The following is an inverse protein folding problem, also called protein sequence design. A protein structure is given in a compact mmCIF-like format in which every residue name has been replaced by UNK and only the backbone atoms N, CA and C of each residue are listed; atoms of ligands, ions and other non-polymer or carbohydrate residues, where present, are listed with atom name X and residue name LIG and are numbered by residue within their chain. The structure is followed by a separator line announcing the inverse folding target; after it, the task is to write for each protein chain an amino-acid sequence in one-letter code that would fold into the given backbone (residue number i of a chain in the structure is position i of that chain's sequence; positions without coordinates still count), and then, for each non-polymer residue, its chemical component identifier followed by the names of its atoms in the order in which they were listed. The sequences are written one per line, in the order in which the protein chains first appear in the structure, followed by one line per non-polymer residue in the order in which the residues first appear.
data_IF_549944466917
#
_entry.id   IF_549944466917
#
_cell.length_a   1.000
_cell.length_b   1.000
_cell.length_c   1.000
_cell.angle_alpha   90.00
_cell.angle_beta   90.00
_cell.angle_gamma   90.00
#
_symmetry.space_group_name_H-M   'P 1'
#
loop_
_entity.id
_entity.type
_entity.pdbx_description
1 polymer ?
#
# COMPACT_ATOMS: atom_id res chain seq x y z
N UNK A 1 -41.20 0.38 32.13
CA UNK A 1 -40.03 -0.50 32.66
C UNK A 1 -39.57 -1.51 32.08
N UNK A 2 -38.75 -2.10 31.04
CA UNK A 2 -38.90 -3.68 30.74
C UNK A 2 -38.29 -4.34 31.21
N UNK A 3 -38.64 -5.32 30.87
CA UNK A 3 -38.28 -6.91 32.21
C UNK A 3 -37.04 -6.89 32.44
N UNK A 4 -36.18 -7.08 33.18
CA UNK A 4 -34.75 -7.30 34.28
C UNK A 4 -34.15 -8.45 33.23
N UNK A 5 -35.06 -9.01 32.90
CA UNK A 5 -34.82 -10.14 32.28
C UNK A 5 -34.35 -9.95 30.30
N UNK A 6 -35.26 -8.99 30.20
CA UNK A 6 -35.07 -8.04 28.39
C UNK A 6 -33.84 -7.16 28.49
N UNK A 7 -33.77 -6.46 29.45
CA UNK A 7 -32.65 -5.48 29.43
C UNK A 7 -30.97 -6.35 29.72
N UNK A 8 -31.01 -7.34 29.97
CA UNK A 8 -29.95 -8.34 30.21
C UNK A 8 -29.59 -8.93 28.48
N UNK A 9 -30.84 -9.29 27.85
CA UNK A 9 -30.50 -9.52 27.07
C UNK A 9 -30.31 -8.43 25.51
N UNK A 10 -30.70 -7.59 26.00
CA UNK A 10 -30.41 -6.19 25.23
C UNK A 10 -28.97 -5.95 25.06
N UNK A 11 -28.22 -5.97 26.06
CA UNK A 11 -26.89 -5.67 26.52
C UNK A 11 -26.29 -6.85 26.01
N UNK A 12 -26.81 -8.23 26.02
CA UNK A 12 -25.65 -9.19 25.86
C UNK A 12 -25.47 -9.44 24.33
N UNK A 13 -26.67 -8.52 23.57
CA UNK A 13 -27.41 -8.51 22.34
C UNK A 13 -26.33 -7.48 21.48
N UNK A 14 -25.79 -6.71 22.31
CA UNK A 14 -24.77 -5.52 21.89
C UNK A 14 -23.43 -5.82 22.55
N UNK A 15 -22.88 -6.15 23.35
CA UNK A 15 -21.90 -6.78 23.34
C UNK A 15 -21.35 -8.15 22.19
N UNK A 16 -22.06 -9.06 22.18
CA UNK A 16 -21.92 -9.82 21.44
C UNK A 16 -21.26 -9.22 19.95
N UNK A 17 -22.38 -7.99 19.24
CA UNK A 17 -21.88 -7.39 18.39
C UNK A 17 -20.66 -6.75 18.19
N UNK A 18 -20.30 -6.11 19.23
CA UNK A 18 -18.54 -5.72 19.92
C UNK A 18 -17.85 -6.64 19.80
N UNK A 19 -18.10 -7.62 20.51
CA UNK A 19 -17.09 -8.88 20.17
C UNK A 19 -16.34 -9.33 18.69
N UNK A 20 -17.76 -9.15 18.25
CA UNK A 20 -18.13 -9.76 16.57
C UNK A 20 -16.92 -8.93 15.78
N UNK A 21 -17.42 -7.40 15.91
CA UNK A 21 -16.59 -6.30 15.64
C UNK A 21 -15.02 -6.33 15.90
N UNK A 22 -14.72 -6.70 16.85
CA UNK A 22 -13.06 -6.62 17.40
C UNK A 22 -12.83 -8.31 16.71
N UNK A 23 -13.29 -9.16 16.52
CA UNK A 23 -12.88 -10.27 15.94
C UNK A 23 -12.63 -10.02 14.78
N UNK A 24 -13.22 -9.39 13.82
CA UNK A 24 -13.38 -9.05 12.46
C UNK A 24 -11.78 -7.67 11.84
N UNK A 25 -11.12 -7.66 13.39
CA UNK A 25 -10.43 -6.35 13.00
C UNK A 25 -9.28 -6.68 12.31
N UNK A 26 -9.06 -6.01 11.14
CA UNK A 26 -7.74 -6.35 10.40
C UNK A 26 -6.48 -6.03 11.54
N UNK A 27 -5.72 -7.60 11.11
CA UNK A 27 -4.69 -8.15 11.57
C UNK A 27 -3.65 -7.28 12.37
N UNK A 28 -3.18 -6.11 10.96
CA UNK A 28 -2.21 -5.41 11.15
C UNK A 28 -2.47 -4.00 12.22
N UNK A 29 -3.76 -4.03 12.21
CA UNK A 29 -4.30 -2.80 13.29
C UNK A 29 -4.12 -3.46 14.33
N UNK A 30 -4.61 -5.04 14.67
CA UNK A 30 -4.59 -5.39 16.25
C UNK A 30 -3.17 -5.82 16.77
N UNK A 31 -2.29 -6.03 15.70
CA UNK A 31 -0.68 -5.64 15.92
C UNK A 31 -0.34 -4.69 16.54
N UNK A 32 -0.55 -3.64 15.21
CA UNK A 32 -0.28 -2.30 16.11
C UNK A 32 -0.50 -1.89 17.19
N UNK A 33 -1.75 -1.99 17.52
CA UNK A 33 -2.74 -1.30 18.84
C UNK A 33 -2.64 -2.03 20.13
N UNK A 34 -2.47 -3.34 20.16
CA UNK A 34 -2.42 -4.35 21.00
C UNK A 34 -1.43 -4.14 22.27
N UNK A 35 0.14 -3.90 21.86
CA UNK A 35 0.88 -3.56 22.32
C UNK A 35 1.12 -2.27 23.51
N UNK A 36 0.20 -1.47 22.74
CA UNK A 36 0.78 -0.23 23.46
C UNK A 36 -0.49 0.31 24.44
N UNK A 37 -1.59 -0.50 24.07
CA UNK A 37 -2.83 -1.22 24.83
C UNK A 37 -2.22 -1.53 26.22
N UNK A 38 -1.48 -2.36 26.04
CA UNK A 38 -0.96 -3.21 26.72
C UNK A 38 0.01 -2.62 27.75
N UNK A 39 0.83 -1.30 27.04
CA UNK A 39 1.78 -0.47 27.89
C UNK A 39 0.96 0.26 28.85
N UNK A 40 -0.13 1.19 28.26
CA UNK A 40 -1.87 2.09 28.92
C UNK A 40 -1.62 0.83 30.48
N UNK A 41 -2.19 0.03 29.99
CA UNK A 41 -2.71 -0.91 31.27
C UNK A 41 -2.04 -0.81 31.98
N UNK A 42 -0.77 -1.34 31.93
CA UNK A 42 0.59 -2.19 32.64
C UNK A 42 1.23 -0.47 33.70
N UNK A 43 0.86 0.65 32.96
CA UNK A 43 1.22 1.69 33.59
C UNK A 43 0.12 2.39 34.52
N UNK A 44 -1.10 2.01 34.47
CA UNK A 44 -2.30 2.33 35.37
C UNK A 44 -1.81 1.74 36.58
N UNK A 45 -1.80 -0.06 36.52
CA UNK A 45 -1.45 -1.04 37.68
C UNK A 45 -0.01 0.18 38.38
N UNK A 46 0.97 0.87 37.84
CA UNK A 46 1.71 0.97 38.37
C UNK A 46 1.70 2.47 39.39
N UNK A 47 0.54 3.40 39.10
CA UNK A 47 -0.08 4.29 39.23
C UNK A 47 -0.99 4.49 40.68
N UNK A 48 -1.38 3.50 40.63
CA UNK A 48 -2.63 3.18 42.17
C UNK A 48 -3.61 3.96 41.71
N UNK A 49 -4.26 3.68 40.77
CA UNK A 49 -5.68 4.44 40.87
C UNK A 49 -6.68 4.01 41.17
N UNK A 50 -7.80 3.84 41.36
CA UNK A 50 -8.97 3.11 42.34
C UNK A 50 -9.67 2.26 40.70
N UNK A 51 -9.53 1.07 41.71
CA UNK A 51 -9.80 -0.15 41.67
C UNK A 51 -10.71 -0.28 39.81
N UNK A 52 -12.18 0.47 40.51
CA UNK A 52 -12.85 0.48 39.85
C UNK A 52 -12.85 0.95 38.27
N UNK A 53 -12.04 2.17 38.54
CA UNK A 53 -12.12 3.32 37.41
C UNK A 53 -10.58 2.88 36.73
N UNK A 54 -9.58 2.05 37.16
CA UNK A 54 -8.30 1.76 36.49
C UNK A 54 -7.74 2.22 35.27
N UNK A 55 -8.42 1.26 34.57
CA UNK A 55 -8.32 1.10 33.11
C UNK A 55 -9.16 2.12 32.22
N UNK A 56 -10.13 2.83 32.90
CA UNK A 56 -11.11 4.03 31.86
C UNK A 56 -9.80 5.08 31.85
N UNK A 57 -10.39 5.13 30.09
CA UNK A 57 -9.25 5.98 29.34
C UNK A 57 -10.00 7.64 29.53
N UNK A 58 -9.27 8.26 29.97
CA UNK A 58 -9.48 9.95 30.62
C UNK A 58 -8.75 10.47 29.22
N UNK A 59 -9.05 11.94 29.14
CA UNK A 59 -8.06 12.90 28.60
C UNK A 59 -7.10 12.89 29.12
N UNK A 60 -7.23 13.30 30.67
CA UNK A 60 -6.05 13.46 31.77
C UNK A 60 -5.00 12.23 31.59
N UNK A 61 -5.43 10.76 31.75
CA UNK A 61 -4.71 10.10 32.32
C UNK A 61 -4.34 9.42 30.54
N UNK A 62 -4.39 9.96 29.23
CA UNK A 62 -4.04 9.68 28.34
C UNK A 62 -2.26 10.66 27.95
N UNK A 63 -2.98 11.77 28.29
CA UNK A 63 -2.05 12.78 28.48
C UNK A 63 -1.09 12.69 29.64
N UNK A 64 -0.74 12.17 30.55
CA UNK A 64 0.04 12.26 31.51
C UNK A 64 0.74 10.82 31.21
N UNK A 65 0.44 9.75 30.73
CA UNK A 65 1.08 8.46 30.06
C UNK A 65 1.50 8.51 29.07
N UNK A 66 1.42 9.54 28.07
CA UNK A 66 2.13 10.05 26.71
C UNK A 66 3.45 10.52 27.48
N UNK A 67 3.07 11.72 28.39
CA UNK A 67 4.06 12.30 28.85
C UNK A 67 5.38 11.61 29.44
N UNK A 68 4.91 10.51 30.67
CA UNK A 68 5.81 10.11 31.32
C UNK A 68 6.23 9.05 30.52
N UNK A 69 5.92 7.89 29.69
CA UNK A 69 6.08 6.94 28.95
C UNK A 69 6.92 7.05 27.47
N UNK A 70 6.16 7.87 27.13
CA UNK A 70 6.17 7.77 25.56
C UNK A 70 7.16 8.83 25.11
N UNK A 71 6.82 10.47 25.22
CA UNK A 71 7.11 11.36 24.55
C UNK A 71 8.71 11.75 24.70
N UNK A 72 9.20 11.21 25.36
CA UNK A 72 11.08 11.28 25.31
C UNK A 72 11.46 9.61 26.03
N UNK A 73 10.52 9.12 25.39
CA UNK A 73 11.64 7.59 25.07
C UNK A 73 12.61 7.24 24.06
N UNK A 74 13.44 6.99 24.85
CA UNK A 74 14.56 6.90 23.58
C UNK A 74 14.29 5.47 22.86
N UNK A 75 14.66 5.48 21.68
CA UNK A 75 14.76 4.46 21.04
C UNK A 75 16.02 3.56 20.28
N UNK A 76 16.78 2.99 20.18
CA UNK A 76 17.68 2.36 19.60
C UNK A 76 17.15 1.97 17.61
N UNK A 77 18.60 3.00 17.14
CA UNK A 77 17.98 2.31 16.26
C UNK A 77 19.35 2.66 14.89
N UNK A 78 20.03 1.50 14.45
CA UNK A 78 21.82 1.56 13.84
C UNK A 78 22.96 1.69 14.68
N UNK A 79 22.48 1.75 16.04
CA UNK A 79 23.57 1.51 17.14
C UNK A 79 23.39 3.53 17.59
N UNK A 80 22.50 4.31 17.39
CA UNK A 80 22.14 5.34 17.97
C UNK A 80 20.81 5.45 18.68
N UNK A 81 20.85 6.58 19.81
CA UNK A 81 19.61 6.52 20.83
C UNK A 81 19.12 8.13 20.14
N UNK A 82 17.63 7.59 19.52
CA UNK A 82 16.89 8.47 19.37
C UNK A 82 15.91 8.55 19.69
N UNK A 83 14.89 10.04 20.50
CA UNK A 83 13.80 10.27 21.27
C UNK A 83 12.46 9.53 19.93
N UNK A 84 11.49 9.10 20.66
CA UNK A 84 10.20 8.77 19.72
C UNK A 84 10.02 9.72 18.91
N UNK A 85 9.69 9.45 17.42
CA UNK A 85 8.82 10.06 16.65
C UNK A 85 7.89 10.82 17.05
N UNK A 86 6.78 11.80 16.51
CA UNK A 86 5.83 12.37 16.67
C UNK A 86 4.75 11.49 16.03
N UNK A 87 5.11 10.55 14.78
CA UNK A 87 4.13 9.49 14.32
C UNK A 87 3.80 7.86 15.62
N UNK A 88 5.03 8.20 16.21
CA UNK A 88 5.06 7.29 17.36
C UNK A 88 3.86 7.21 18.06
N UNK A 89 4.15 8.89 18.84
CA UNK A 89 3.17 9.26 20.24
C UNK A 89 1.40 9.36 19.37
N UNK A 90 1.59 9.98 17.65
CA UNK A 90 0.10 9.99 17.11
C UNK A 90 -0.55 8.39 17.12
N UNK A 91 0.42 7.32 16.80
CA UNK A 91 0.36 5.82 17.27
C UNK A 91 -0.15 5.33 18.61
N UNK A 92 -0.09 5.96 19.77
CA UNK A 92 -0.34 5.93 21.04
C UNK A 92 -1.81 6.50 21.07
N UNK A 93 -1.89 7.93 20.82
CA UNK A 93 -2.80 7.91 20.82
C UNK A 93 -4.15 7.37 20.54
N UNK A 94 -3.79 6.93 19.20
CA UNK A 94 -5.14 6.22 17.89
C UNK A 94 -5.22 4.87 18.67
N UNK A 95 -4.25 4.41 19.25
CA UNK A 95 -3.98 2.85 20.24
C UNK A 95 -5.16 3.13 21.29
N UNK A 96 -5.25 3.70 21.87
CA UNK A 96 -5.39 4.15 23.28
C UNK A 96 -6.72 5.09 23.34
N UNK A 97 -6.71 6.04 22.20
CA UNK A 97 -8.40 6.55 21.78
C UNK A 97 -9.44 5.05 20.95
N UNK A 98 -9.00 4.17 20.27
CA UNK A 98 -9.64 2.73 20.44
C UNK A 98 -9.88 1.77 21.44
N UNK A 99 -9.25 1.96 22.62
CA UNK A 99 -9.81 1.49 23.89
C UNK A 99 -10.75 2.26 24.83
N UNK A 100 -10.59 3.55 24.39
CA UNK A 100 -11.94 4.64 24.64
C UNK A 100 -12.72 4.26 24.25
N UNK A 101 -12.64 3.98 23.21
CA UNK A 101 -14.07 3.61 22.03
C UNK A 101 -14.86 2.34 22.40
N UNK A 102 -14.27 1.20 22.69
CA UNK A 102 -14.54 0.31 23.31
C UNK A 102 -15.10 0.64 24.58
N UNK A 103 -14.64 1.04 25.32
CA UNK A 103 -15.42 1.41 27.00
C UNK A 103 -16.38 1.72 26.61
N UNK A 104 -16.28 2.87 25.57
CA UNK A 104 -17.83 3.73 25.71
C UNK A 104 -18.78 2.95 25.22
N UNK A 105 -18.35 2.09 23.99
CA UNK A 105 -19.31 0.93 23.53
C UNK A 105 -19.88 0.49 24.65
N UNK A 106 -19.48 0.18 25.51
CA UNK A 106 -19.89 -0.82 26.09
C UNK A 106 -20.36 -0.40 27.31
N UNK A 107 -20.73 0.87 27.44
CA UNK A 107 -21.11 1.75 28.62
C UNK A 107 -20.15 1.86 30.16
N UNK A 108 -18.78 1.20 29.91
CA UNK A 108 -17.81 0.97 30.30
C UNK A 108 -17.07 2.33 31.01
N UNK A 109 -17.26 3.68 30.50
CA UNK A 109 -17.06 4.99 30.09
C UNK A 109 -17.29 5.58 29.64
N UNK A 110 -18.17 6.44 30.54
CA UNK A 110 -18.96 8.25 29.86
C UNK A 110 -17.73 9.63 29.47
N UNK A 111 -17.04 9.33 30.21
CA UNK A 111 -16.40 10.39 30.11
C UNK A 111 -15.93 11.01 28.37
N UNK A 112 -15.66 12.91 28.15
CA UNK A 112 -15.61 13.15 26.84
C UNK A 112 -14.19 12.07 26.18
N UNK A 113 -14.40 12.07 24.63
CA UNK A 113 -12.90 11.41 23.69
C UNK A 113 -11.74 12.03 24.55
N UNK A 114 -11.13 10.84 24.41
CA UNK A 114 -9.21 11.87 25.32
C UNK A 114 -8.52 12.51 24.42
N UNK A 115 -8.78 11.78 22.99
CA UNK A 115 -8.30 12.76 21.84
C UNK A 115 -9.04 14.48 21.78
N UNK A 116 -8.44 15.03 23.32
CA UNK A 116 -8.98 16.16 23.21
C UNK A 116 -7.92 17.96 22.65
N UNK A 117 -8.17 18.97 23.05
CA UNK A 117 -7.43 20.21 22.64
C UNK A 117 -6.12 20.00 23.09
N UNK A 118 -5.96 19.52 24.46
CA UNK A 118 -4.49 19.04 24.82
C UNK A 118 -3.61 18.31 24.14
N UNK A 119 -4.02 17.00 24.13
CA UNK A 119 -3.65 16.11 22.86
C UNK A 119 -3.11 16.62 21.22
N UNK A 120 -4.15 17.58 20.87
CA UNK A 120 -3.54 18.71 19.62
C UNK A 120 -2.71 19.50 20.20
N UNK A 121 -2.47 19.94 21.19
CA UNK A 121 -1.69 21.00 21.23
C UNK A 121 -0.14 20.57 21.44
N UNK A 122 0.03 18.95 22.47
CA UNK A 122 1.52 18.41 22.67
C UNK A 122 1.64 17.84 21.42
N UNK A 123 0.89 17.39 19.77
CA UNK A 123 1.30 16.95 18.93
C UNK A 123 1.98 18.01 18.02
N UNK A 124 1.20 19.57 18.49
CA UNK A 124 1.41 20.36 17.57
C UNK A 124 3.37 20.91 17.87
N UNK A 125 3.45 20.70 19.65
CA UNK A 125 4.54 20.78 19.84
C UNK A 125 5.96 19.99 19.56
N UNK A 126 5.75 18.57 19.49
CA UNK A 126 6.80 17.43 19.34
C UNK A 126 7.03 18.21 17.43
N UNK A 127 6.05 18.30 17.01
CA UNK A 127 5.84 18.86 15.36
C UNK A 127 6.76 19.77 15.28
N UNK A 128 6.69 21.17 15.68
CA UNK A 128 7.65 22.05 15.64
C UNK A 128 8.80 21.77 16.29
N UNK A 129 9.11 21.17 17.34
CA UNK A 129 10.33 20.52 17.90
C UNK A 129 11.27 19.83 16.87
N UNK A 130 10.39 18.82 16.41
CA UNK A 130 11.26 17.76 15.09
C UNK A 130 11.33 18.98 14.22
N UNK A 131 10.96 19.91 13.53
CA UNK A 131 11.15 21.29 12.73
C UNK A 131 12.26 21.52 12.93
N UNK A 132 12.16 22.43 14.57
CA UNK A 132 13.70 23.19 14.44
C UNK A 132 14.69 22.34 14.63
N UNK A 133 14.77 21.00 15.34
CA UNK A 133 15.52 19.91 15.30
C UNK A 133 16.05 19.27 13.67
N UNK A 134 15.39 19.59 12.64
CA UNK A 134 15.47 19.03 11.41
C UNK A 134 16.69 20.28 10.57
N UNK A 135 16.19 21.19 11.10
CA UNK A 135 16.71 22.49 10.93
C UNK A 135 18.12 22.88 11.25
N UNK A 136 18.38 22.68 12.32
CA UNK A 136 19.64 22.48 12.81
C UNK A 136 20.91 21.74 12.99
N UNK A 137 20.27 20.32 12.24
CA UNK A 137 20.96 19.24 11.43
C UNK A 137 21.37 19.38 10.64
N UNK A 138 20.48 20.44 9.29
CA UNK A 138 20.70 20.73 8.11
C UNK A 138 20.32 19.73 7.51
N UNK A 139 18.96 19.12 8.06
CA UNK A 139 18.03 17.61 7.21
C UNK A 139 17.70 18.39 5.89
N UNK A 140 18.31 17.40 4.59
CA UNK A 140 17.90 17.77 3.06
C UNK A 140 16.86 18.02 3.08
N UNK A 141 16.16 19.26 2.76
CA UNK A 141 14.76 19.69 2.22
C UNK A 141 14.20 19.30 1.44
N UNK A 142 14.99 18.68 0.31
CA UNK A 142 14.93 17.98 -1.05
C UNK A 142 14.02 16.21 -0.84
N UNK A 143 14.33 15.59 0.66
CA UNK A 143 14.20 14.79 0.68
C UNK A 143 12.46 14.83 1.25
N UNK A 144 11.50 13.92 0.53
CA UNK A 144 10.21 14.27 1.13
C UNK A 144 9.25 15.19 0.45
N UNK A 145 10.04 15.98 -0.65
CA UNK A 145 9.14 17.26 -1.20
C UNK A 145 9.94 16.75 -2.40
N UNK A 146 9.63 17.68 -3.38
CA UNK A 146 8.93 17.10 -5.30
C UNK A 146 10.06 16.04 -5.34
N UNK A 147 10.98 15.97 -4.79
CA UNK A 147 12.23 15.10 -5.79
C UNK A 147 12.30 13.91 -4.67
N UNK A 148 11.35 13.46 -4.24
CA UNK A 148 11.14 12.30 -3.34
C UNK A 148 11.18 11.38 -4.13
N UNK A 149 12.64 10.63 -4.33
CA UNK A 149 11.56 8.75 -5.34
C UNK A 149 12.56 9.57 -6.45
N UNK A 150 11.86 9.07 -7.82
CA UNK A 150 12.29 9.17 -9.06
C UNK A 150 11.41 10.27 -9.46
N UNK A 151 11.64 10.61 -10.77
CA UNK A 151 10.76 12.19 -11.29
C UNK A 151 10.70 11.99 -13.17
N UNK A 152 11.58 11.27 -13.32
CA UNK A 152 11.57 11.37 -15.15
C UNK A 152 11.94 9.86 -15.59
N UNK A 153 11.77 9.76 -16.69
CA UNK A 153 11.77 8.56 -17.68
C UNK A 153 13.22 8.21 -17.64
N UNK A 154 14.05 8.95 -17.46
CA UNK A 154 15.82 8.38 -17.65
C UNK A 154 15.55 7.79 -16.13
N UNK A 155 15.64 8.08 -15.08
CA UNK A 155 15.35 6.97 -13.60
C UNK A 155 14.59 6.05 -13.93
N UNK A 156 13.24 6.17 -14.66
CA UNK A 156 12.93 4.71 -14.60
C UNK A 156 13.58 3.61 -15.44
N UNK A 157 14.04 4.16 -16.46
CA UNK A 157 15.23 3.29 -17.30
C UNK A 157 16.50 2.91 -16.70
N UNK A 158 17.12 3.87 -15.70
CA UNK A 158 18.09 3.61 -14.71
C UNK A 158 17.62 2.52 -14.04
N UNK A 159 16.40 2.73 -13.03
CA UNK A 159 15.48 1.40 -12.54
C UNK A 159 15.56 -0.08 -13.56
N UNK A 160 15.37 0.06 -14.20
CA UNK A 160 14.69 -0.73 -15.50
C UNK A 160 16.29 -2.18 -15.49
N UNK A 161 17.28 -1.32 -15.71
CA UNK A 161 18.34 -1.35 -16.42
C UNK A 161 19.26 -1.95 -15.50
N UNK A 162 19.21 -1.25 -13.92
CA UNK A 162 19.39 -1.87 -12.73
C UNK A 162 19.43 -3.78 -12.47
N UNK A 163 17.64 -3.53 -12.07
CA UNK A 163 17.22 -4.98 -11.94
C UNK A 163 17.80 -6.29 -13.44
N UNK A 164 17.41 -5.75 -14.54
CA UNK A 164 17.91 -6.68 -15.67
C UNK A 164 19.47 -6.92 -15.52
N UNK A 165 20.39 -6.31 -14.89
CA UNK A 165 21.80 -6.26 -14.92
C UNK A 165 22.08 -7.31 -14.06
N UNK A 166 21.49 -7.46 -12.97
CA UNK A 166 21.70 -8.65 -12.10
C UNK A 166 21.29 -9.85 -12.23
N UNK A 167 20.84 -10.05 -13.11
CA UNK A 167 20.25 -11.12 -14.06
C UNK A 167 20.20 -12.43 -13.31
N UNK A 168 19.15 -12.20 -12.03
CA UNK A 168 18.44 -13.29 -11.17
C UNK A 168 17.06 -13.19 -11.31
N UNK A 169 16.12 -14.49 -11.24
CA UNK A 169 14.86 -14.47 -11.52
C UNK A 169 13.76 -13.24 -10.77
N UNK A 170 14.68 -13.32 -8.83
CA UNK A 170 14.07 -12.74 -8.28
C UNK A 170 14.45 -11.02 -8.38
N UNK A 171 15.17 -10.83 -9.70
CA UNK A 171 15.34 -9.00 -9.67
C UNK A 171 14.35 -8.74 -10.95
N UNK A 172 13.86 -10.23 -11.37
CA UNK A 172 12.64 -9.76 -12.93
C UNK A 172 11.46 -9.50 -11.76
N UNK A 173 11.57 -10.24 -10.39
CA UNK A 173 10.18 -10.22 -9.95
C UNK A 173 10.28 -8.81 -9.93
N UNK A 174 11.29 -8.20 -8.82
CA UNK A 174 11.49 -6.81 -8.77
C UNK A 174 11.32 -5.67 -9.72
N UNK A 175 11.97 -5.97 -10.81
CA UNK A 175 11.34 -5.24 -11.68
C UNK A 175 9.94 -5.06 -12.57
N UNK A 176 9.41 -5.95 -12.43
CA UNK A 176 7.97 -5.96 -12.71
C UNK A 176 7.10 -5.77 -11.32
N UNK A 177 7.69 -5.77 -10.15
CA UNK A 177 6.54 -5.22 -9.53
C UNK A 177 6.77 -3.67 -8.91
N UNK A 178 8.13 -3.56 -9.17
CA UNK A 178 8.33 -1.39 -9.34
C UNK A 178 7.33 -1.25 -10.65
N UNK A 179 7.37 -1.32 -11.74
CA UNK A 179 6.58 -0.81 -12.92
C UNK A 179 5.06 -1.16 -12.80
N UNK A 180 4.54 -2.64 -12.31
CA UNK A 180 2.91 -2.55 -11.80
C UNK A 180 2.92 -1.43 -10.51
N UNK A 181 3.30 -1.04 -9.61
CA UNK A 181 3.26 -0.45 -8.80
C UNK A 181 3.49 1.09 -9.07
N UNK A 182 4.27 1.22 -10.25
CA UNK A 182 4.79 2.64 -10.85
C UNK A 182 3.39 3.02 -11.53
N UNK A 183 3.24 2.10 -12.92
CA UNK A 183 1.94 2.24 -13.56
C UNK A 183 0.49 2.05 -13.09
N UNK A 184 0.09 1.26 -12.00
CA UNK A 184 -1.09 1.33 -11.50
C UNK A 184 -1.42 2.05 -10.32
N UNK A 185 -0.25 3.21 -9.70
CA UNK A 185 -0.63 3.42 -8.66
C UNK A 185 -0.75 2.62 -7.60
N UNK A 186 -0.11 1.54 -7.53
CA UNK A 186 -0.02 0.55 -6.31
C UNK A 186 0.73 0.90 -4.96
N UNK A 187 -0.20 0.20 -3.91
CA UNK A 187 0.82 -0.12 -2.85
C UNK A 187 1.63 -1.22 -2.41
N UNK A 188 2.62 -1.54 -2.24
CA UNK A 188 3.78 -2.67 -2.32
C UNK A 188 2.80 -3.78 -1.57
N UNK A 189 2.00 -3.19 -0.66
CA UNK A 189 1.41 -4.42 -0.19
C UNK A 189 0.16 -4.94 -0.70
N UNK A 190 -0.89 -4.25 -1.35
CA UNK A 190 -1.66 -4.66 -2.50
C UNK A 190 -1.35 -5.69 -3.59
N UNK A 191 0.35 -5.00 -4.05
CA UNK A 191 0.87 -5.84 -5.14
C UNK A 191 1.26 -7.24 -4.81
N UNK A 192 1.95 -7.20 -3.42
CA UNK A 192 2.31 -8.68 -2.82
C UNK A 192 0.97 -9.67 -2.95
N UNK A 193 -0.05 -9.22 -2.53
CA UNK A 193 -1.20 -10.13 -2.39
C UNK A 193 -1.78 -10.21 -3.83
N UNK A 194 -1.53 -10.12 -4.73
CA UNK A 194 -2.32 -10.01 -6.11
C UNK A 194 -2.03 -11.31 -6.81
N UNK A 195 -2.99 -12.53 -7.26
CA UNK A 195 -3.23 -13.56 -7.39
C UNK A 195 -2.88 -13.99 -8.94
N UNK A 196 -2.82 -14.63 -9.29
CA UNK A 196 -3.67 -14.49 -11.40
C UNK A 196 -4.63 -14.36 -11.63
N UNK A 197 -5.63 -14.80 -11.20
CA UNK A 197 -7.06 -14.52 -11.56
C UNK A 197 -7.49 -13.31 -11.19
N UNK A 198 -6.60 -12.06 -10.77
CA UNK A 198 -6.73 -10.88 -9.64
C UNK A 198 -6.60 -10.32 -11.51
N UNK A 199 -5.46 -11.09 -12.35
CA UNK A 199 -5.12 -10.20 -13.76
C UNK A 199 -6.34 -10.72 -14.92
N UNK A 200 -6.94 -9.52 -15.66
CA UNK A 200 -7.41 -9.75 -16.96
C UNK A 200 -6.72 -8.60 -17.70
N UNK A 201 -6.97 -8.60 -19.01
CA UNK A 201 -7.05 -7.54 -20.48
C UNK A 201 -8.31 -7.05 -20.60
N UNK A 202 -8.48 -5.49 -20.76
CA UNK A 202 -9.51 -5.21 -21.20
C UNK A 202 -9.19 -5.05 -22.92
N UNK A 203 -9.91 -4.57 -23.82
CA UNK A 203 -9.97 -3.96 -24.86
C UNK A 203 -10.29 -2.54 -24.88
N UNK A 204 -9.38 -1.34 -25.10
CA UNK A 204 -9.43 -0.33 -25.04
C UNK A 204 -10.05 0.18 -26.82
N UNK A 205 -10.99 0.39 -26.92
CA UNK A 205 -11.65 0.76 -28.20
C UNK A 205 -11.13 2.92 -28.23
N UNK A 206 -10.69 3.23 -29.10
CA UNK A 206 -10.98 4.62 -29.95
C UNK A 206 -9.59 5.00 -29.20
N UNK A 207 -8.67 4.14 -28.49
CA UNK A 207 -7.48 5.01 -28.03
C UNK A 207 -6.40 5.17 -28.92
N UNK A 208 -6.27 4.75 -29.91
CA UNK A 208 -5.55 5.33 -31.06
C UNK A 208 -5.08 4.24 -32.51
N UNK A 209 -4.34 4.20 -32.62
CA UNK A 209 -4.10 4.03 -34.44
C UNK A 209 -3.78 2.16 -34.31
N UNK A 210 -3.16 1.78 -33.21
CA UNK A 210 -3.30 0.20 -32.79
C UNK A 210 -3.78 0.18 -31.67
N UNK A 211 -4.00 -1.62 -31.92
CA UNK A 211 -4.65 -2.11 -30.93
C UNK A 211 -4.32 -1.39 -28.87
N UNK A 212 -5.05 -0.91 -28.36
CA UNK A 212 -4.87 -0.99 -26.99
C UNK A 212 -5.54 -1.73 -26.01
N UNK A 213 -4.41 -2.62 -25.40
CA UNK A 213 -4.88 -3.74 -24.98
C UNK A 213 -4.78 -2.99 -22.77
N UNK A 214 -5.48 -3.00 -22.30
CA UNK A 214 -5.11 -2.37 -20.55
C UNK A 214 -5.19 -3.92 -19.72
N UNK A 215 -3.97 -3.95 -19.71
CA UNK A 215 -3.86 -5.12 -18.15
C UNK A 215 -4.49 -4.61 -16.97
N UNK A 216 -5.91 -4.91 -16.32
CA UNK A 216 -6.42 -4.79 -15.04
C UNK A 216 -6.23 -5.97 -14.12
N UNK A 217 -6.15 -5.12 -13.01
CA UNK A 217 -5.78 -5.86 -12.05
C UNK A 217 -7.08 -5.96 -10.71
N UNK A 218 -7.22 -6.73 -10.37
CA UNK A 218 -8.80 -7.00 -9.16
C UNK A 218 -7.67 -6.92 -7.99
N UNK A 219 -8.50 -5.66 -7.08
CA UNK A 219 -7.53 -5.73 -5.98
C UNK A 219 -9.57 -5.67 -4.82
N UNK A 220 -9.52 -6.95 -4.07
CA UNK A 220 -10.68 -6.84 -2.93
C UNK A 220 -10.04 -6.30 -1.59
N UNK A 221 -8.69 -7.33 -1.47
CA UNK A 221 -7.99 -6.26 -0.04
C UNK A 221 -7.05 -5.68 -0.30
N UNK A 222 -7.49 -4.50 0.86
CA UNK A 222 -6.18 -3.53 1.10
C UNK A 222 -6.51 -2.74 2.21
N UNK A 223 -5.18 -2.07 2.60
CA UNK A 223 -4.93 -1.41 4.20
C UNK A 223 -6.74 -0.70 4.42
N UNK A 224 -6.98 -0.23 3.26
CA UNK A 224 -8.31 0.89 2.73
C UNK A 224 -9.72 0.45 2.49
N UNK A 225 -10.11 -0.79 2.13
CA UNK A 225 -10.80 -1.96 1.26
C UNK A 225 -10.76 -2.79 2.49
N UNK A 226 -11.43 -2.79 3.47
CA UNK A 226 -11.81 -3.25 5.09
C UNK A 226 -13.27 -4.43 4.40
N UNK A 227 -14.22 -3.96 3.63
CA UNK A 227 -15.37 -4.36 3.01
C UNK A 227 -15.61 -4.97 1.63
N UNK A 228 -14.16 -5.49 1.58
CA UNK A 228 -14.20 -6.00 0.02
C UNK A 228 -14.40 -5.35 -1.29
N UNK A 229 -14.62 -4.33 -1.23
CA UNK A 229 -14.98 -3.52 -2.70
C UNK A 229 -13.88 -3.84 -3.60
N UNK A 230 -14.67 -4.14 -4.59
CA UNK A 230 -13.39 -4.40 -6.11
C UNK A 230 -12.96 -2.95 -6.27
N UNK A 231 -11.74 -2.79 -6.36
CA UNK A 231 -10.71 -1.46 -6.70
C UNK A 231 -10.00 -2.52 -7.80
N UNK A 232 -9.73 -1.81 -8.65
CA UNK A 232 -8.80 -2.19 -9.64
C UNK A 232 -7.50 -0.83 -10.28
N UNK A 233 -6.32 -1.65 -10.24
CA UNK A 233 -5.52 -1.06 -10.95
C UNK A 233 -5.25 -1.44 -12.32
N UNK A 234 -4.91 -0.48 -13.11
CA UNK A 234 -5.02 -0.72 -14.76
C UNK A 234 -3.63 0.28 -15.37
N UNK A 235 -3.18 -0.38 -15.95
CA UNK A 235 -2.36 -0.25 -17.01
C UNK A 235 -2.23 0.15 -18.33
N UNK A 236 -1.80 0.19 -19.49
CA UNK A 236 -1.38 0.01 -20.60
C UNK A 236 0.15 -0.28 -21.05
N UNK A 237 0.29 -0.58 -22.12
CA UNK A 237 2.08 -0.94 -22.97
C UNK A 237 2.44 0.51 -22.49
N UNK A 238 3.46 0.62 -22.03
CA UNK A 238 4.29 2.15 -21.82
C UNK A 238 4.99 2.22 -23.40
N UNK A 239 5.29 3.05 -24.02
CA UNK A 239 6.11 3.57 -25.38
C UNK A 239 7.58 2.80 -26.03
N UNK A 240 8.18 2.95 -24.45
CA UNK A 240 9.28 3.01 -24.26
C UNK A 240 9.36 1.26 -23.66
N UNK A 241 10.04 -0.04 -24.13
CA UNK A 241 10.26 -1.11 -23.76
C UNK A 241 10.73 -1.63 -22.89
N UNK A 242 11.83 -0.84 -22.11
CA UNK A 242 12.52 -0.86 -20.83
C UNK A 242 11.70 -0.26 -19.70
N UNK A 243 10.65 0.20 -20.15
CA UNK A 243 9.74 0.64 -18.80
C UNK A 243 8.48 -0.25 -18.80
N UNK A 244 7.73 -0.64 -19.66
CA UNK A 244 7.21 -1.18 -19.98
C UNK A 244 6.86 -2.43 -19.02
N UNK A 245 5.44 -1.87 -18.13
CA UNK A 245 4.90 -3.13 -17.06
C UNK A 245 4.14 -4.37 -17.51
N UNK A 246 3.65 -4.53 -18.65
CA UNK A 246 2.92 -5.57 -19.43
C UNK A 246 4.24 -6.34 -19.82
N UNK A 247 5.46 -5.47 -20.42
CA UNK A 247 6.52 -6.45 -20.59
C UNK A 247 7.19 -6.64 -19.69
N UNK A 248 7.25 -6.44 -18.47
CA UNK A 248 8.07 -6.98 -17.28
C UNK A 248 7.19 -7.77 -16.58
N UNK A 249 5.92 -7.89 -17.02
CA UNK A 249 5.11 -9.21 -16.49
C UNK A 249 5.17 -9.78 -17.63
N UNK A 250 5.24 -10.38 -18.76
CA UNK A 250 5.74 -11.22 -19.36
C UNK A 250 6.89 -11.56 -19.37
N UNK A 251 7.46 -11.01 -19.18
CA UNK A 251 9.69 -11.60 -18.70
C UNK A 251 9.76 -12.04 -17.82
N UNK A 252 8.84 -11.76 -16.70
CA UNK A 252 8.68 -12.63 -15.11
C UNK A 252 7.72 -13.81 -15.22
N UNK A 253 6.83 -13.86 -16.14
CA UNK A 253 6.34 -14.98 -16.30
C UNK A 253 7.05 -16.24 -17.21
N UNK A 254 7.29 -15.94 -18.09
CA UNK A 254 8.33 -16.17 -19.07
C UNK A 254 9.78 -16.86 -18.20
N UNK A 255 9.88 -16.21 -17.54
CA UNK A 255 11.22 -16.92 -16.23
C UNK A 255 10.87 -17.74 -15.84
N UNK A 256 9.56 -17.73 -14.97
CA UNK A 256 8.53 -18.68 -14.47
C UNK A 256 8.56 -19.79 -14.69
N UNK A 257 8.15 -19.85 -15.93
CA UNK A 257 7.58 -21.13 -16.54
C UNK A 257 8.09 -21.85 -17.63
N UNK A 258 9.21 -20.61 -18.81
CA UNK A 258 10.42 -21.08 -19.59
C UNK A 258 11.52 -21.63 -19.30
N UNK A 259 11.95 -20.65 -17.86
CA UNK A 259 13.33 -20.65 -17.81
C UNK A 259 13.24 -21.82 -16.12
N UNK A 260 12.51 -20.97 -15.44
CA UNK A 260 12.50 -22.38 -14.53
C UNK A 260 11.71 -23.38 -14.40
N UNK A 261 11.29 -23.57 -15.21
CA UNK A 261 10.08 -25.02 -15.80
C UNK A 261 9.34 -25.04 -14.53
N UNK A 262 8.95 -23.91 -13.89
CA UNK A 262 7.84 -24.36 -12.93
C UNK A 262 6.20 -24.41 -13.77
N UNK A 263 5.71 -25.55 -13.29
CA UNK A 263 4.64 -25.85 -14.52
C UNK A 263 3.22 -25.06 -14.61
N UNK A 264 2.88 -24.86 -15.38
CA UNK A 264 1.91 -23.80 -16.53
C UNK A 264 0.52 -24.82 -15.92
N UNK A 265 -0.25 -23.89 -15.36
CA UNK A 265 -1.30 -24.42 -14.62
C UNK A 265 -2.57 -24.45 -15.42
N UNK A 266 -3.13 -25.89 -15.37
CA UNK A 266 -4.52 -25.80 -16.21
C UNK A 266 -5.29 -24.60 -15.70
N UNK A 267 -5.44 -23.54 -16.70
CA UNK A 267 -6.29 -22.11 -16.55
C UNK A 267 -7.89 -22.59 -16.50
N UNK A 268 -8.45 -24.40 -16.89
CA UNK A 268 -9.51 -24.29 -17.33
C UNK A 268 -9.76 -25.07 -15.51
N UNK A 269 -9.05 -25.43 -14.20
CA UNK A 269 -9.36 -25.77 -13.54
C UNK A 269 -9.01 -24.94 -12.38
N UNK A 270 -10.20 -24.19 -11.95
CA UNK A 270 -9.50 -23.00 -10.99
C UNK A 270 -8.78 -23.19 -9.86
N UNK A 271 -8.47 -24.25 -9.06
CA UNK A 271 -8.33 -24.71 -8.05
C UNK A 271 -6.72 -24.92 -8.51
N UNK A 272 -5.93 -25.21 -9.23
CA UNK A 272 -5.06 -25.10 -9.85
C UNK A 272 -4.34 -23.86 -9.97
N UNK A 273 -5.04 -22.62 -9.64
CA UNK A 273 -4.49 -21.39 -10.49
C UNK A 273 -4.83 -20.16 -9.49
N UNK A 274 -5.99 -20.07 -8.36
CA UNK A 274 -6.33 -19.47 -8.11
C UNK A 274 -5.42 -18.60 -6.88
N UNK A 275 -4.56 -19.81 -6.45
CA UNK A 275 -4.17 -19.52 -5.21
C UNK A 275 -2.97 -18.98 -5.44
N UNK A 276 -2.33 -18.77 -7.07
CA UNK A 276 -0.95 -18.74 -7.41
C UNK A 276 -0.81 -17.04 -7.30
N UNK A 277 0.46 -16.93 -6.42
CA UNK A 277 0.88 -15.29 -6.41
C UNK A 277 1.68 -14.61 -7.85
N UNK A 278 1.36 -13.46 -7.99
CA UNK A 278 1.84 -12.93 -9.56
C UNK A 278 3.03 -12.86 -8.67
N UNK A 279 3.32 -12.00 -7.55
CA UNK A 279 4.65 -11.83 -6.86
C UNK A 279 4.85 -12.68 -5.48
N UNK A 280 4.98 -14.13 -6.22
CA UNK A 280 5.61 -15.12 -5.59
C UNK A 280 7.16 -15.36 -4.64
N UNK A 281 7.04 -16.50 -3.44
CA UNK A 281 8.10 -15.87 -2.58
C UNK A 281 8.65 -17.16 -2.78
N UNK A 282 10.27 -17.56 -4.00
CA UNK A 282 11.06 -18.24 -3.72
C UNK A 282 10.60 -19.37 -4.72
N UNK A 283 10.21 -20.59 -4.24
CA UNK A 283 10.21 -21.94 -5.38
C UNK A 283 8.51 -21.85 -4.82
N UNK A 284 7.72 -21.27 -3.90
CA UNK A 284 6.81 -21.87 -3.73
C UNK A 284 5.65 -20.67 -3.89
N UNK A 285 4.83 -21.20 -5.21
CA UNK A 285 4.25 -20.67 -5.67
C UNK A 285 2.75 -19.83 -5.33
N UNK A 286 2.29 -20.27 -3.83
CA UNK A 286 1.14 -20.06 -3.55
C UNK A 286 1.57 -18.72 -2.27
N UNK A 287 2.73 -18.92 -2.28
CA UNK A 287 3.23 -17.79 -0.82
C UNK A 287 3.73 -16.34 -1.84
N UNK A 288 3.34 -15.14 -1.20
CA UNK A 288 3.30 -13.83 -1.29
C UNK A 288 4.42 -13.46 -1.31
N UNK A 289 5.61 -12.72 -2.05
CA UNK A 289 7.01 -11.93 -1.69
C UNK A 289 6.66 -11.47 -0.31
N UNK A 290 8.06 -11.46 0.79
CA UNK A 290 8.04 -10.79 1.87
C UNK A 290 7.77 -9.76 1.94
N UNK A 291 7.56 -8.62 2.75
CA UNK A 291 7.31 -7.02 2.76
C UNK A 291 9.10 -7.37 3.28
N UNK A 292 10.03 -7.46 3.81
CA UNK A 292 11.02 -7.41 3.59
C UNK A 292 12.04 -7.31 2.37
N UNK A 293 11.90 -8.92 1.99
CA UNK A 293 12.35 -8.83 0.69
C UNK A 293 11.97 -7.41 -0.74
N UNK A 294 10.87 -7.22 -0.46
CA UNK A 294 10.23 -6.29 -1.29
C UNK A 294 11.21 -5.15 -0.96
N UNK A 295 11.13 -4.70 0.41
CA UNK A 295 11.82 -3.34 1.05
C UNK A 295 13.42 -3.73 0.80
N UNK A 296 14.30 -4.62 0.88
CA UNK A 296 15.39 -4.54 0.88
C UNK A 296 15.93 -4.31 -0.95
N UNK A 297 15.10 -5.06 -1.90
CA UNK A 297 15.02 -5.02 -3.08
C UNK A 297 15.05 -3.36 -3.95
N UNK A 298 14.09 -2.97 -3.24
CA UNK A 298 13.74 -1.20 -3.98
C UNK A 298 14.95 -0.51 -2.89
N UNK A 299 15.35 -1.13 -1.68
CA UNK A 299 16.39 0.25 -1.32
C UNK A 299 17.99 -0.32 -2.04
N UNK A 300 17.81 -1.13 -2.14
CA UNK A 300 19.02 -1.55 -3.35
C UNK A 300 19.47 -1.03 -4.36
N UNK A 301 18.25 -1.27 -5.26
CA UNK A 301 18.22 0.25 -6.27
C UNK A 301 18.23 0.93 -6.22
N UNK A 302 17.41 1.96 -5.14
CA UNK A 302 17.06 3.50 -4.81
C UNK A 302 19.13 3.64 -4.55
N UNK A 303 19.53 2.95 -3.63
CA UNK A 303 21.07 3.39 -3.28
C UNK A 303 21.80 3.30 -4.18
N UNK A 304 21.83 2.56 -4.66
CA UNK A 304 22.98 2.21 -6.11
C UNK A 304 22.54 3.00 -7.41
N UNK A 305 21.03 3.33 -7.53
CA UNK A 305 20.95 4.63 -8.30
C UNK A 305 20.93 6.28 -7.75
N UNK A 306 21.88 6.11 -6.29
CA UNK A 306 21.53 7.78 -5.96
C UNK A 306 19.50 8.53 -5.35
N UNK A 307 19.04 7.58 -5.88
CA UNK A 307 17.72 7.89 -5.54
C UNK A 307 17.15 8.27 -4.14
N UNK A 308 17.12 9.46 -4.11
CA UNK A 308 16.69 9.45 -2.45
C UNK A 308 15.22 9.21 -1.88
N UNK A 309 14.71 8.57 -1.52
CA UNK A 309 12.64 8.55 -1.22
C UNK A 309 12.66 8.42 0.22
N UNK A 310 11.61 8.89 1.03
CA UNK A 310 10.90 8.95 2.46
C UNK A 310 10.45 7.52 2.02
N UNK A 311 9.64 7.41 1.80
CA UNK A 311 8.81 5.97 0.77
C UNK A 311 9.69 5.20 0.53
N UNK A 312 10.07 3.53 0.50
CA UNK A 312 10.28 2.46 0.24
C UNK A 312 9.28 1.65 -0.67
N UNK A 313 8.64 0.42 -0.16
CA UNK A 313 7.52 -0.23 -1.18
C UNK A 313 6.38 0.47 -1.38
N UNK A 314 6.46 1.95 -1.35
CA UNK A 314 5.00 2.42 -1.59
C UNK A 314 5.96 3.88 -3.01
N UNK A 315 7.09 4.06 -2.53
CA UNK A 315 7.81 5.25 -3.57
C UNK A 315 6.99 5.16 -4.97
N UNK A 316 6.96 3.88 -5.92
CA UNK A 316 6.75 3.71 -6.91
C UNK A 316 5.10 5.01 -6.80
N UNK A 317 4.01 4.53 -6.57
CA UNK A 317 2.73 5.02 -6.12
C UNK A 317 3.12 6.66 -6.56
N UNK A 318 3.77 7.23 -5.28
CA UNK A 318 4.21 8.86 -5.13
C UNK A 318 4.74 8.99 -6.69
N UNK A 319 6.00 8.95 -7.14
CA UNK A 319 6.60 8.77 -7.99
C UNK A 319 5.52 8.71 -9.91
N UNK A 320 4.87 7.60 -9.58
CA UNK A 320 3.91 7.61 -10.20
C UNK A 320 2.84 8.67 -10.72
N UNK A 321 2.12 9.02 -9.75
CA UNK A 321 1.57 10.16 -9.71
C UNK A 321 1.94 11.47 -9.93
N UNK A 322 3.15 12.16 -9.18
CA UNK A 322 4.01 13.24 -10.05
C UNK A 322 3.88 12.95 -11.43
N UNK A 323 5.01 12.10 -11.62
CA UNK A 323 4.84 11.88 -13.41
C UNK A 323 3.81 11.69 -14.35
N UNK A 324 2.43 11.40 -13.91
CA UNK A 324 1.30 11.23 -14.45
C UNK A 324 0.70 12.71 -14.52
N UNK A 325 1.05 13.86 -13.70
CA UNK A 325 0.90 14.74 -13.52
C UNK A 325 1.69 15.91 -14.35
N UNK A 326 3.09 15.89 -14.18
CA UNK A 326 3.89 16.46 -14.82
C UNK A 326 3.83 16.03 -16.90
N UNK A 327 3.07 14.61 -17.14
CA UNK A 327 2.75 14.74 -18.50
C UNK A 327 1.29 15.06 -18.86
N UNK A 328 0.49 15.84 -17.77
CA UNK A 328 -0.66 15.87 -18.34
C UNK A 328 -1.85 15.22 -17.80
N UNK A 329 -1.95 14.57 -17.46
CA UNK A 329 -2.87 14.10 -16.16
C UNK A 329 -3.85 14.65 -15.37
N UNK A 330 -4.71 14.92 -15.41
CA UNK A 330 -5.59 16.04 -14.34
C UNK A 330 -5.47 15.00 -12.83
N UNK A 331 -6.08 15.84 -12.10
CA UNK A 331 -5.56 15.33 -10.75
C UNK A 331 -6.81 14.10 -10.45
N UNK A 332 -8.22 14.71 -11.15
CA UNK A 332 -9.43 13.86 -11.16
C UNK A 332 -9.32 12.28 -11.90
N UNK A 333 -7.71 11.75 -12.79
CA UNK A 333 -7.60 11.10 -13.51
C UNK A 333 -6.87 10.10 -12.31
N UNK A 334 -5.63 10.86 -11.96
CA UNK A 334 -4.78 10.44 -11.22
C UNK A 334 -5.14 9.80 -9.74
N UNK A 335 -6.09 10.59 -9.56
CA UNK A 335 -7.06 10.61 -8.15
C UNK A 335 -7.84 9.05 -7.89
N UNK A 336 -8.60 8.57 -9.69
CA UNK A 336 -8.92 6.98 -9.72
C UNK A 336 -8.03 6.14 -10.14
N UNK A 337 -6.57 6.53 -10.74
CA UNK A 337 -5.61 5.49 -10.88
C UNK A 337 -5.36 5.38 -9.64
N UNK A 338 -5.19 5.85 -8.65
CA UNK A 338 -4.78 5.73 -7.42
C UNK A 338 -5.49 4.92 -6.31
N UNK A 339 -7.21 5.21 -6.95
CA UNK A 339 -8.06 4.85 -6.00
C UNK A 339 -8.21 5.81 -4.33
N UNK A 340 -8.45 7.04 -4.84
CA UNK A 340 -8.35 7.46 -3.55
C UNK A 340 -9.36 8.11 -3.78
N UNK A 341 -10.30 8.27 -2.61
CA UNK A 341 -11.57 9.12 -2.09
C UNK A 341 -12.38 8.94 -2.71
N UNK A 342 -12.77 7.24 -3.43
CA UNK A 342 -13.85 6.69 -4.52
C UNK A 342 -15.05 7.28 -3.86
N UNK A 343 -15.89 8.22 -5.03
CA UNK A 343 -17.34 8.53 -4.23
C UNK A 343 -18.19 7.30 -4.95
N UNK A 344 -19.71 7.28 -4.70
CA UNK A 344 -20.44 6.59 -5.42
C UNK A 344 -20.49 6.27 -6.72
N UNK A 345 -20.09 7.64 -7.58
CA UNK A 345 -20.48 8.03 -9.24
C UNK A 345 -19.13 6.49 -9.63
N UNK A 346 -18.14 6.53 -8.89
CA UNK A 346 -17.02 5.62 -9.48
C UNK A 346 -17.33 4.47 -9.09
N UNK A 347 -17.79 4.07 -7.56
CA UNK A 347 -18.51 2.34 -7.27
C UNK A 347 -19.11 2.18 -7.89
N UNK A 348 -20.19 2.73 -8.39
CA UNK A 348 -21.26 1.93 -9.37
C UNK A 348 -21.34 2.22 -11.08
N UNK A 349 -20.51 3.39 -11.11
CA UNK A 349 -21.26 3.92 -12.77
C UNK A 349 -20.16 3.97 -13.95
N UNK A 350 -18.90 4.06 -13.47
CA UNK A 350 -17.58 4.38 -14.03
C UNK A 350 -16.54 3.22 -14.41
N UNK A 351 -16.29 2.89 -15.59
CA UNK A 351 -15.10 2.05 -16.09
C UNK A 351 -13.98 2.47 -14.84
N UNK A 352 -13.68 1.59 -14.38
CA UNK A 352 -12.36 2.11 -13.11
C UNK A 352 -10.83 1.79 -13.73
N UNK A 353 -10.75 2.65 -15.25
CA UNK A 353 -10.11 2.90 -16.17
C UNK A 353 -9.53 3.92 -16.53
N UNK A 354 -9.00 5.02 -15.50
CA UNK A 354 -8.85 6.15 -15.92
C UNK A 354 -7.68 6.60 -16.78
N UNK A 355 -8.29 6.70 -18.67
CA UNK A 355 -7.65 6.26 -19.44
C UNK A 355 -6.86 7.34 -19.80
N UNK A 356 -6.65 8.69 -19.65
CA UNK A 356 -5.38 9.76 -19.87
C UNK A 356 -4.90 9.80 -18.61
N UNK A 357 -4.64 8.83 -17.69
CA UNK A 357 -3.61 9.15 -15.99
C UNK A 357 -3.03 7.73 -17.02
N UNK A 358 -3.39 6.67 -17.52
CA UNK A 358 -2.95 5.57 -18.33
C UNK A 358 -2.05 5.37 -19.16
N UNK A 359 -2.61 6.64 -19.99
CA UNK A 359 -2.15 6.93 -21.64
C UNK A 359 -0.47 8.18 -20.81
N UNK A 360 -0.44 8.78 -19.75
CA UNK A 360 0.58 9.56 -19.38
C UNK A 360 1.91 8.52 -18.86
N UNK A 361 1.28 7.82 -18.05
CA UNK A 361 1.97 6.74 -17.45
C UNK A 361 2.71 5.92 -18.60
N UNK A 362 1.91 5.44 -19.75
CA UNK A 362 2.51 5.06 -20.94
C UNK A 362 3.42 5.60 -21.54
N UNK A 363 3.65 6.79 -21.60
CA UNK A 363 4.65 8.03 -22.09
C UNK A 363 3.68 7.89 -23.32
N UNK A 364 2.60 8.04 -23.17
CA UNK A 364 2.06 8.91 -24.05
C UNK A 364 1.48 10.34 -23.74
N UNK A 365 1.02 11.17 -24.79
CA UNK A 365 0.25 12.00 -24.64
C UNK A 365 -1.19 11.88 -23.93
N UNK A 366 -1.76 12.96 -23.03
CA UNK A 366 -2.74 12.83 -22.44
C UNK A 366 -4.04 12.54 -22.60
N UNK A 367 -4.07 13.96 -24.17
CA UNK A 367 -4.97 13.76 -25.14
C UNK A 367 -5.58 12.22 -25.46
N UNK A 368 -6.48 12.50 -26.17
CA UNK A 368 -6.95 11.17 -26.54
C UNK A 368 -6.66 10.93 -28.07
N UNK A 369 -7.11 9.36 -28.31
CA UNK A 369 -6.17 8.84 -29.39
C UNK A 369 -4.92 9.01 -29.63
N UNK A 370 -4.15 9.17 -28.66
CA UNK A 370 -2.57 9.32 -28.81
C UNK A 370 -1.67 8.18 -28.78
N UNK A 371 -2.72 7.05 -28.39
CA UNK A 371 -2.09 5.79 -28.15
C UNK A 371 -1.56 4.94 -29.57
N UNK A 372 -0.07 5.24 -29.53
CA UNK A 372 0.50 4.24 -30.72
C UNK A 372 1.94 3.72 -30.41
N UNK A 373 1.83 2.01 -30.45
CA UNK A 373 2.79 1.39 -30.27
C UNK A 373 3.72 1.31 -32.24
N UNK A 374 4.93 1.83 -32.07
CA UNK A 374 5.51 1.11 -33.31
C UNK A 374 5.88 -0.07 -33.50
N UNK A 375 6.39 -0.71 -32.49
CA UNK A 375 6.70 -1.81 -32.47
C UNK A 375 5.58 -2.92 -32.53
N UNK A 376 4.20 -2.78 -32.27
CA UNK A 376 3.51 -3.62 -32.47
C UNK A 376 2.48 -3.72 -34.15
N UNK A 377 3.39 -3.13 -35.18
CA UNK A 377 3.49 -3.57 -36.32
C UNK A 377 3.89 -4.46 -36.75
N UNK A 378 4.83 -4.98 -36.30
CA UNK A 378 5.59 -6.10 -36.78
C UNK A 378 4.84 -7.21 -35.45
N UNK A 379 4.17 -8.28 -36.54
CA UNK A 379 3.74 -9.61 -35.84
C UNK A 379 5.01 -10.69 -35.97
N UNK A 380 5.74 -10.96 -34.51
CA UNK A 380 6.52 -12.05 -34.68
C UNK A 380 6.07 -13.45 -35.52
N UNK A 381 6.68 -13.92 -36.27
CA UNK A 381 6.05 -14.94 -36.63
C UNK A 381 5.94 -16.34 -35.75
N UNK A 382 4.98 -17.17 -36.02
CA UNK A 382 4.06 -18.06 -35.46
C UNK A 382 5.25 -18.96 -35.13
N UNK A 383 5.98 -19.65 -35.95
CA UNK A 383 7.21 -20.17 -35.40
C UNK A 383 8.01 -19.79 -33.76
N UNK A 384 8.32 -18.39 -33.92
CA UNK A 384 8.50 -17.99 -32.84
C UNK A 384 7.60 -17.94 -31.43
N UNK A 385 6.63 -17.14 -31.43
CA UNK A 385 5.31 -17.14 -30.82
C UNK A 385 5.08 -18.56 -30.17
N UNK A 386 5.06 -20.05 -31.15
CA UNK A 386 4.94 -21.09 -30.37
C UNK A 386 6.16 -21.73 -29.61
N UNK A 387 7.25 -21.06 -29.70
CA UNK A 387 8.27 -21.45 -28.40
C UNK A 387 8.06 -20.67 -27.04
N UNK A 388 7.34 -19.52 -27.06
CA UNK A 388 7.38 -19.28 -25.95
C UNK A 388 5.90 -19.59 -25.34
N UNK A 389 5.99 -19.58 -23.79
CA UNK A 389 4.69 -20.01 -23.72
C UNK A 389 4.16 -21.45 -23.61
N UNK A 390 5.17 -22.41 -24.86
CA UNK A 390 4.73 -23.45 -24.90
C UNK A 390 4.01 -24.06 -23.65
N UNK A 391 3.42 -24.92 -23.71
CA UNK A 391 2.79 -25.69 -22.55
C UNK A 391 3.14 -27.11 -22.58
N UNK A 392 4.42 -27.45 -22.72
CA UNK A 392 4.87 -28.93 -22.08
C UNK A 392 4.38 -30.39 -22.15
#
# INVERSE_FOLDING_TARGET
MEPPCLQVELEESAHATLDRCIAARPANTTRAYAPKQREYKSWCDRKGFQEATRYQVTASKLYLFLQEEVVDRNVRVKNRKRKVGVATVEMYVNAISDLYSDQQSRGANSHPHPRNSLIKVLLSSLKREKHMKDKKEYVDRGVGSLLDGYCTTADLVAISRFYMNLNTGSDLRNRMSHFLCHACLLRGESARNIELPDLFSVELEHEGYTECRALVMIMEQGKTNQYGRREFGSCIRHRNVEVCPVGALGFYLFYRWGVQNEDIPNFLVPEEWYDIKVLKAGKNKTTPMTYRAHYDATIKAFSALGIKSKAKTHAARGSGSRMAELAGASESQIRRLGRWNAGAMEDCYLTALPREAMRSLAGFSSDRHSFFLERAALTPPDSLQRRVFSVR
#
